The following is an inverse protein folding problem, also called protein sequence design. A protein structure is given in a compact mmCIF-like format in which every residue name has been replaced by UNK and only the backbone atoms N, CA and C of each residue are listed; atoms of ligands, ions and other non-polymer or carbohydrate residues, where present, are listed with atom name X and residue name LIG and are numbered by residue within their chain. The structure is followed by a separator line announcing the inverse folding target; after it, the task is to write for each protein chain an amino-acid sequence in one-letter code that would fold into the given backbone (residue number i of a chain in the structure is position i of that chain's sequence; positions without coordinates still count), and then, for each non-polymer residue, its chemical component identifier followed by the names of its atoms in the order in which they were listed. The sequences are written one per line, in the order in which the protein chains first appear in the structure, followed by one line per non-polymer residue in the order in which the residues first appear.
data_IF_900326333736
#
_entry.id   IF_900326333736
#
_cell.length_a   1.000
_cell.length_b   1.000
_cell.length_c   1.000
_cell.angle_alpha   90.00
_cell.angle_beta   90.00
_cell.angle_gamma   90.00
#
_symmetry.space_group_name_H-M   'P 1'
#
loop_
_entity.id
_entity.type
_entity.pdbx_description
1 polymer ?
#
# COMPACT_ATOMS: atom_id res chain seq x y z
N UNK A 1 23.31 -27.06 -9.20
CA UNK A 1 21.93 -28.07 -8.78
C UNK A 1 21.72 -27.51 -7.73
N UNK A 2 22.33 -27.02 -6.56
CA UNK A 2 22.23 -26.48 -5.34
C UNK A 2 21.40 -25.25 -5.72
N UNK A 3 22.42 -24.48 -5.65
CA UNK A 3 22.10 -23.06 -6.53
C UNK A 3 20.48 -22.89 -6.41
N UNK A 4 19.91 -23.50 -7.33
CA UNK A 4 18.37 -23.36 -8.42
C UNK A 4 17.38 -23.54 -7.13
N UNK A 5 17.51 -24.22 -5.98
CA UNK A 5 16.89 -24.91 -5.28
C UNK A 5 16.78 -23.74 -4.62
N UNK A 6 17.71 -22.87 -3.95
CA UNK A 6 17.85 -21.58 -2.61
C UNK A 6 16.58 -20.23 -3.95
N UNK A 7 17.45 -20.25 -5.06
CA UNK A 7 16.86 -19.36 -5.96
C UNK A 7 15.62 -19.56 -5.75
N UNK A 8 14.77 -20.29 -6.05
CA UNK A 8 13.39 -21.02 -6.27
C UNK A 8 12.53 -20.81 -4.82
N UNK A 9 13.27 -20.72 -3.71
CA UNK A 9 12.19 -20.97 -2.54
C UNK A 9 12.55 -19.26 -2.03
N UNK A 10 13.69 -18.88 -2.50
CA UNK A 10 14.13 -17.53 -2.26
C UNK A 10 12.57 -16.88 -3.09
N UNK A 11 12.23 -16.46 -4.18
CA UNK A 11 11.69 -16.10 -5.14
C UNK A 11 10.07 -16.15 -4.98
N UNK A 12 9.77 -17.47 -4.16
CA UNK A 12 8.25 -17.85 -3.90
C UNK A 12 8.33 -16.93 -2.58
N UNK A 13 8.98 -17.11 -1.28
CA UNK A 13 8.74 -16.24 0.03
C UNK A 13 8.89 -14.69 -0.53
N UNK A 14 9.08 -14.05 -1.57
CA UNK A 14 9.75 -12.45 -2.15
C UNK A 14 8.22 -12.37 -2.20
N UNK A 15 7.49 -13.46 -3.59
CA UNK A 15 6.17 -13.02 -4.54
C UNK A 15 4.81 -13.31 -3.19
N UNK A 16 5.09 -14.21 -2.05
CA UNK A 16 4.12 -14.19 -1.59
C UNK A 16 4.19 -13.59 0.09
N UNK A 17 5.31 -13.03 0.42
CA UNK A 17 5.60 -11.54 1.06
C UNK A 17 4.83 -10.25 0.71
N UNK A 18 4.88 -10.10 -1.03
CA UNK A 18 4.44 -9.05 -1.77
C UNK A 18 2.83 -9.36 -1.61
N UNK A 19 2.44 -10.26 -1.78
CA UNK A 19 0.87 -10.72 -1.59
C UNK A 19 0.30 -10.19 -0.93
N UNK A 20 0.98 -10.79 0.22
CA UNK A 20 0.33 -10.30 1.92
C UNK A 20 0.41 -9.19 1.98
N UNK A 21 1.26 -8.78 1.56
CA UNK A 21 1.19 -6.70 1.63
C UNK A 21 0.59 -6.00 1.26
N UNK A 22 0.38 -6.62 -0.07
CA UNK A 22 -0.77 -6.16 -1.00
C UNK A 22 -1.91 -6.31 -0.26
N UNK A 23 -2.61 -7.70 0.24
CA UNK A 23 -3.85 -8.18 0.46
C UNK A 23 -4.23 -7.10 1.84
N UNK A 24 -3.10 -7.32 2.42
CA UNK A 24 -2.87 -6.38 3.90
C UNK A 24 -3.12 -4.83 4.05
N UNK A 25 -2.42 -4.13 2.50
CA UNK A 25 -2.82 -2.80 2.65
C UNK A 25 -4.39 -2.53 1.49
N UNK A 26 -4.93 -3.12 1.36
CA UNK A 26 -6.27 -3.13 0.30
C UNK A 26 -7.59 -3.20 1.61
N UNK A 27 -7.19 -3.82 2.61
CA UNK A 27 -7.69 -4.61 3.58
C UNK A 27 -7.77 -3.01 4.25
N UNK A 28 -6.70 -2.60 4.91
CA UNK A 28 -6.54 -1.16 5.63
C UNK A 28 -6.80 0.16 5.08
N UNK A 29 -7.35 0.07 3.71
CA UNK A 29 -7.75 1.28 3.25
C UNK A 29 -7.07 2.28 2.89
N UNK A 30 -5.67 2.00 2.88
CA UNK A 30 -5.01 2.84 2.91
C UNK A 30 -4.88 3.57 1.71
N UNK A 31 -5.86 3.71 0.73
CA UNK A 31 -5.93 4.31 -0.55
C UNK A 31 -7.35 5.10 -0.63
N UNK A 32 -7.86 5.18 0.52
CA UNK A 32 -8.96 5.92 1.16
C UNK A 32 -8.67 7.93 0.82
N UNK A 33 -7.18 7.79 0.97
CA UNK A 33 -6.79 9.51 0.85
C UNK A 33 -6.91 9.52 -0.58
N UNK A 34 -8.03 10.14 -1.39
CA UNK A 34 -8.23 10.01 -2.60
C UNK A 34 -7.83 11.91 -3.14
N UNK A 35 -8.70 12.62 -2.17
CA UNK A 35 -8.14 13.94 -2.22
C UNK A 35 -6.42 14.83 -1.88
N UNK A 36 -6.30 13.64 -0.96
CA UNK A 36 -4.42 14.22 -0.84
C UNK A 36 -4.85 15.44 0.39
N UNK A 37 -3.65 15.62 0.86
CA UNK A 37 -3.35 16.82 1.93
C UNK A 37 -3.53 17.25 1.73
N UNK A 38 -2.82 18.11 0.47
CA UNK A 38 -3.18 19.59 -0.57
C UNK A 38 -4.82 19.79 -0.69
N UNK A 39 -5.39 19.20 -0.99
CA UNK A 39 -7.13 19.48 -1.25
C UNK A 39 -7.63 19.68 0.16
N UNK A 40 -7.48 18.67 1.15
CA UNK A 40 -8.07 18.90 2.46
C UNK A 40 -7.53 20.68 3.17
N UNK A 41 -6.22 20.69 2.74
CA UNK A 41 -5.74 22.81 3.75
C UNK A 41 -7.01 23.12 2.77
N UNK A 42 -7.19 23.08 1.40
CA UNK A 42 -8.00 24.20 0.50
C UNK A 42 -9.50 23.73 1.06
N UNK A 43 -9.89 22.78 1.17
CA UNK A 43 -11.42 22.54 1.86
C UNK A 43 -11.67 23.03 3.00
N UNK A 44 -10.69 22.92 4.17
CA UNK A 44 -11.02 23.39 5.38
C UNK A 44 -11.15 24.39 5.56
N UNK A 45 -10.35 25.64 4.51
CA UNK A 45 -10.78 26.99 4.40
C UNK A 45 -12.27 27.57 4.13
N UNK A 46 -12.88 26.56 3.37
CA UNK A 46 -14.48 27.00 2.96
C UNK A 46 -15.39 26.21 4.13
N UNK A 47 -14.71 25.28 5.45
CA UNK A 47 -15.97 25.40 5.78
C UNK A 47 -15.96 26.02 6.94
N UNK A 48 -14.58 26.40 7.65
CA UNK A 48 -14.86 27.82 8.50
C UNK A 48 -15.01 28.74 8.36
N UNK A 49 -16.16 29.35 7.28
CA UNK A 49 -16.20 30.49 6.86
C UNK A 49 -17.46 30.88 6.94
N UNK A 50 -18.44 29.87 7.84
CA UNK A 50 -20.00 30.03 8.35
C UNK A 50 -19.67 30.51 10.08
#
# INVERSE_FOLDING_TARGET
MSALYLLILASITVAAFFLIAFIWSVRSNQFEDKQGAAMRMLQDDEWNKN
#
